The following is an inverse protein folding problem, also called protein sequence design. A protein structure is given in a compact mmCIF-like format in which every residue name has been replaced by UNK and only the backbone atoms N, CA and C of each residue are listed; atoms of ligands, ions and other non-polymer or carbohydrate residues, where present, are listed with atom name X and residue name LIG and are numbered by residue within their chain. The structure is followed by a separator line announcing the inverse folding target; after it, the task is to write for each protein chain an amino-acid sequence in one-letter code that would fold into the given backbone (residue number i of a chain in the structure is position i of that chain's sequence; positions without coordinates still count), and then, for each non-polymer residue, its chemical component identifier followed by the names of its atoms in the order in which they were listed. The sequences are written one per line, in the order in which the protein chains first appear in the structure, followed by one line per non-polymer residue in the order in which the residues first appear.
data_IF_670121345523
#
_entry.id   IF_670121345523
#
_cell.length_a   1.000
_cell.length_b   1.000
_cell.length_c   1.000
_cell.angle_alpha   90.00
_cell.angle_beta   90.00
_cell.angle_gamma   90.00
#
_symmetry.space_group_name_H-M   'P 1'
#
loop_
_entity.id
_entity.type
_entity.pdbx_description
1 polymer ?
#
# COMPACT_ATOMS: atom_id res chain seq x y z
N UNK A 1 21.40 3.50 12.68
CA UNK A 1 20.45 4.13 12.71
C UNK A 1 19.59 3.83 12.54
N UNK A 2 19.49 3.33 12.74
CA UNK A 2 18.59 3.38 11.86
C UNK A 2 17.51 3.98 13.01
N UNK A 3 17.29 3.93 12.69
CA UNK A 3 16.55 4.43 13.01
C UNK A 3 15.07 4.17 12.88
N UNK A 4 14.73 4.10 12.88
CA UNK A 4 13.67 3.35 12.95
C UNK A 4 13.23 3.16 11.61
N UNK A 5 13.36 3.99 11.27
CA UNK A 5 13.52 3.93 10.27
C UNK A 5 13.86 2.81 10.00
N UNK A 6 13.68 1.81 9.99
CA UNK A 6 14.24 0.92 9.59
C UNK A 6 13.78 0.17 8.69
N UNK A 7 12.95 0.42 8.00
CA UNK A 7 11.80 0.09 6.70
C UNK A 7 12.21 1.07 5.79
N UNK A 8 12.58 0.62 4.38
CA UNK A 8 13.14 1.45 3.40
C UNK A 8 12.24 1.64 2.50
N UNK A 9 11.90 3.29 2.57
CA UNK A 9 10.69 3.31 1.70
C UNK A 9 11.54 3.17 0.38
N UNK A 10 10.51 3.51 -0.75
CA UNK A 10 10.64 3.16 -1.88
C UNK A 10 9.67 4.26 -2.83
N UNK A 11 10.25 5.06 -3.56
CA UNK A 11 9.28 6.09 -4.09
C UNK A 11 8.65 5.58 -5.52
N UNK A 12 8.11 4.18 -5.26
CA UNK A 12 7.34 3.38 -6.91
C UNK A 12 6.15 4.09 -6.87
N UNK A 13 5.33 4.06 -7.94
CA UNK A 13 4.46 4.10 -8.64
C UNK A 13 3.77 2.75 -8.63
N UNK A 14 3.23 2.13 -7.64
CA UNK A 14 2.97 0.51 -7.93
C UNK A 14 1.28 0.81 -8.26
N UNK A 15 1.05 -0.60 -8.95
CA UNK A 15 -0.55 -0.77 -9.01
C UNK A 15 -1.19 -1.11 -7.90
N UNK A 16 -2.46 -1.15 -7.04
CA UNK A 16 -2.84 -1.44 -6.43
C UNK A 16 -3.96 -1.25 -6.20
N UNK A 17 -5.05 -2.49 -5.26
CA UNK A 17 -6.18 -2.92 -5.29
C UNK A 17 -6.35 -2.90 -3.78
N UNK A 18 -7.33 -2.14 -3.07
CA UNK A 18 -7.70 -2.01 -2.03
C UNK A 18 -9.02 -2.02 -1.83
N UNK A 19 -9.50 -2.85 -0.69
CA UNK A 19 -10.90 -3.04 -0.09
C UNK A 19 -10.92 -2.93 1.39
N UNK A 20 -12.05 -2.12 1.37
CA UNK A 20 -12.10 -1.75 2.83
C UNK A 20 -13.51 -1.46 2.69
N UNK A 21 -14.72 -1.53 3.92
CA UNK A 21 -16.31 -2.10 4.43
C UNK A 21 -16.60 -2.38 2.62
N UNK A 22 -16.25 -3.68 2.36
CA UNK A 22 -16.97 -4.13 1.01
C UNK A 22 -16.83 -3.03 -0.23
N UNK A 23 -16.10 -2.02 0.22
CA UNK A 23 -15.58 -1.26 -1.30
C UNK A 23 -14.16 -2.19 -2.14
N UNK A 24 -14.47 -1.87 -3.13
CA UNK A 24 -13.02 -2.11 -3.80
C UNK A 24 -12.49 -1.35 -4.84
N UNK A 25 -11.96 -1.20 -4.80
CA UNK A 25 -11.34 -0.23 -5.91
C UNK A 25 -9.48 0.11 -6.19
N UNK A 26 -9.13 0.96 -7.26
CA UNK A 26 -7.81 0.65 -7.49
C UNK A 26 -7.34 1.63 -7.44
N UNK A 27 -5.97 2.26 -6.63
CA UNK A 27 -5.15 3.48 -6.88
C UNK A 27 -3.51 2.62 -7.42
N UNK A 28 -3.10 3.96 -6.86
CA UNK A 28 -1.51 3.48 -7.16
C UNK A 28 -0.46 4.22 -5.75
N UNK A 29 0.39 3.46 -5.46
CA UNK A 29 1.09 3.74 -4.29
C UNK A 29 2.17 4.80 -4.55
N UNK A 30 2.42 5.80 -4.20
CA UNK A 30 3.55 6.51 -3.77
C UNK A 30 5.07 6.10 -2.97
N UNK A 31 4.55 5.47 -1.99
CA UNK A 31 5.49 4.86 -1.75
C UNK A 31 5.44 3.60 -0.88
N UNK A 32 6.57 2.68 -0.36
CA UNK A 32 6.34 1.84 -0.37
C UNK A 32 7.04 1.00 0.46
N UNK A 33 7.07 0.18 1.91
CA UNK A 33 8.36 -0.12 2.78
C UNK A 33 7.45 -1.51 3.39
N UNK A 34 8.30 -2.18 3.77
CA UNK A 34 7.82 -3.71 4.58
C UNK A 34 6.72 -3.13 5.65
N UNK A 35 6.88 -1.99 6.10
CA UNK A 35 5.95 -1.84 7.30
C UNK A 35 4.97 -0.82 6.93
N UNK A 36 5.02 0.11 5.44
CA UNK A 36 3.33 0.72 5.19
C UNK A 36 3.79 1.32 4.45
N UNK A 37 2.89 1.38 3.54
CA UNK A 37 2.26 2.43 2.64
C UNK A 37 1.88 3.52 2.33
N UNK A 38 2.31 4.67 1.48
CA UNK A 38 1.89 5.75 1.16
C UNK A 38 0.52 5.73 -0.31
N UNK A 39 -0.20 5.87 -0.39
CA UNK A 39 -0.93 6.17 -1.72
C UNK A 39 -2.25 7.32 -1.84
N UNK A 40 -2.68 7.49 -2.98
CA UNK A 40 -3.61 8.28 -3.03
C UNK A 40 -4.98 7.37 -2.94
N UNK A 41 -5.89 8.16 -2.31
CA UNK A 41 -7.02 7.89 -2.74
C UNK A 41 -8.21 9.07 -3.01
N UNK A 42 -9.72 8.62 -3.83
CA UNK A 42 -10.19 9.29 -4.08
C UNK A 42 -11.87 9.16 -3.13
N UNK A 43 -11.46 8.20 -2.15
CA UNK A 43 -12.37 8.27 -0.73
C UNK A 43 -12.08 8.16 0.58
N UNK A 44 -12.50 8.63 1.39
CA UNK A 44 -12.44 9.42 2.29
C UNK A 44 -11.60 7.93 3.49
N UNK A 45 -11.13 7.57 4.09
CA UNK A 45 -10.62 6.72 4.75
C UNK A 45 -10.47 6.60 6.08
N UNK A 46 -10.96 6.31 6.91
CA UNK A 46 -11.35 6.92 8.62
C UNK A 46 -9.58 6.09 9.45
N UNK A 47 -9.29 6.60 9.63
CA UNK A 47 -8.06 6.44 10.56
C UNK A 47 -8.49 5.41 11.85
N UNK A 48 -7.75 4.23 11.91
CA UNK A 48 -8.02 3.14 12.30
C UNK A 48 -8.98 2.37 11.79
N UNK A 49 -9.36 2.28 10.03
CA UNK A 49 -9.97 0.84 9.77
C UNK A 49 -8.63 0.08 9.13
N UNK A 50 -9.67 -0.93 8.87
CA UNK A 50 -8.80 -2.13 8.89
C UNK A 50 -8.98 -2.31 6.86
N UNK A 51 -8.02 -2.42 6.78
CA UNK A 51 -8.01 -2.85 5.33
C UNK A 51 -7.16 -3.71 4.24
N UNK A 52 -7.80 -4.20 3.27
CA UNK A 52 -6.97 -5.64 2.70
C UNK A 52 -6.62 -4.54 1.35
N UNK A 53 -5.38 -4.62 1.15
CA UNK A 53 -4.77 -4.74 -0.72
C UNK A 53 -3.82 -5.54 -0.66
N UNK A 54 -3.59 -5.36 -2.39
CA UNK A 54 -2.65 -6.21 -3.01
C UNK A 54 -2.16 -5.04 -3.31
N UNK A 55 -0.43 -4.89 -4.00
CA UNK A 55 0.20 -4.63 -4.79
C UNK A 55 0.89 -5.36 -5.73
N UNK A 56 1.16 -5.05 -6.59
CA UNK A 56 1.53 -5.75 -8.23
C UNK A 56 3.10 -5.24 -7.68
N UNK A 57 4.01 -6.16 -7.86
CA UNK A 57 5.28 -5.79 -7.86
C UNK A 57 6.07 -6.51 -9.21
N UNK A 58 6.43 -5.73 -10.34
CA UNK A 58 7.05 -6.33 -11.25
C UNK A 58 8.42 -6.63 -11.08
N UNK A 59 8.32 -7.98 -12.08
CA UNK A 59 9.99 -8.56 -11.81
C UNK A 59 10.77 -7.95 -12.00
N UNK A 60 10.63 -6.47 -12.53
CA UNK A 60 12.01 -5.60 -13.15
C UNK A 60 12.67 -4.96 -11.71
N UNK A 61 11.34 -4.89 -10.55
CA UNK A 61 11.51 -4.29 -9.33
C UNK A 61 12.68 -5.24 -8.50
N UNK A 62 12.10 -6.09 -8.67
CA UNK A 62 12.29 -7.21 -7.70
C UNK A 62 13.24 -8.02 -8.21
N UNK A 63 13.75 -8.26 -9.34
CA UNK A 63 15.02 -9.40 -9.88
C UNK A 63 14.67 -10.76 -10.03
N UNK A 64 12.86 -10.71 -10.51
CA UNK A 64 12.49 -12.18 -10.13
C UNK A 64 12.19 -12.49 -11.64
N UNK A 65 11.78 -13.63 -11.38
CA UNK A 65 11.57 -14.12 -13.02
C UNK A 65 9.89 -13.91 -13.33
N UNK A 66 9.19 -13.21 -13.01
CA UNK A 66 7.42 -12.97 -12.93
C UNK A 66 7.45 -12.05 -11.64
N UNK A 67 6.57 -11.47 -12.12
CA UNK A 67 5.60 -10.44 -11.34
C UNK A 67 5.10 -11.10 -9.94
N UNK A 68 4.80 -10.20 -9.18
CA UNK A 68 4.98 -10.97 -7.73
C UNK A 68 3.48 -9.93 -7.10
N UNK A 69 2.37 -10.78 -6.64
CA UNK A 69 1.13 -9.48 -6.05
C UNK A 69 1.98 -9.74 -4.10
N UNK A 70 1.59 -8.66 -3.99
CA UNK A 70 1.67 -8.49 -2.45
C UNK A 70 0.43 -8.34 -1.97
N UNK A 71 0.07 -9.06 -0.85
CA UNK A 71 -1.63 -9.56 -0.06
C UNK A 71 -1.29 -8.85 0.86
N UNK A 72 -1.61 -7.82 1.10
CA UNK A 72 -1.76 -7.06 2.43
C UNK A 72 -2.84 -7.09 3.28
N UNK A 73 -2.54 -6.91 4.85
CA UNK A 73 -3.50 -6.62 5.88
C UNK A 73 -3.04 -5.83 6.66
N UNK A 74 -3.85 -4.23 6.25
CA UNK A 74 -3.31 -3.40 7.45
C UNK A 74 -4.42 -2.42 7.80
N UNK A 75 -3.77 -1.24 8.54
CA UNK A 75 -4.69 -0.04 9.17
C UNK A 75 -4.53 1.24 9.01
N UNK A 76 -5.61 1.99 8.22
CA UNK A 76 -4.98 3.38 8.26
C UNK A 76 -4.86 3.94 9.36
N UNK A 77 -3.98 4.70 9.31
CA UNK A 77 -2.71 5.70 10.33
C UNK A 77 -3.27 7.10 9.94
N UNK A 78 -3.38 7.25 8.75
CA UNK A 78 -3.34 8.86 8.40
C UNK A 78 -3.79 9.04 7.32
N UNK A 79 -4.84 10.05 6.50
CA UNK A 79 -5.43 10.50 5.77
C UNK A 79 -5.80 12.12 6.05
N UNK A 80 -5.07 12.66 4.56
CA UNK A 80 -5.07 13.84 4.58
C UNK A 80 -5.06 14.56 3.35
N UNK A 81 -5.53 15.67 2.92
CA UNK A 81 -5.76 16.18 1.50
C UNK A 81 -7.25 16.40 1.50
N UNK A 82 -7.89 17.13 0.74
CA UNK A 82 -9.45 17.23 0.31
C UNK A 82 -9.57 16.93 -1.02
N UNK A 83 -11.10 16.63 -1.24
CA UNK A 83 -12.16 16.16 -2.50
C UNK A 83 -10.90 14.63 -2.97
N UNK A 84 -10.78 14.52 -4.32
CA UNK A 84 -10.31 13.72 -4.77
C UNK A 84 -9.14 13.36 -4.72
N UNK A 85 -7.84 14.37 -4.24
CA UNK A 85 -7.03 13.92 -3.70
C UNK A 85 -6.41 14.08 -2.46
N UNK A 86 -6.88 12.48 -1.86
CA UNK A 86 -6.52 12.31 -0.38
C UNK A 86 -5.07 11.00 -0.60
N UNK A 87 -4.25 11.51 0.51
CA UNK A 87 -2.86 11.10 0.66
C UNK A 87 -3.22 10.31 2.17
N UNK A 88 -2.99 8.75 1.72
CA UNK A 88 -3.35 7.98 2.85
C UNK A 88 -2.18 6.74 2.97
N UNK A 89 -2.14 7.03 4.35
CA UNK A 89 -0.75 6.34 5.01
C UNK A 89 -1.56 5.12 5.83
N UNK A 90 -0.58 4.00 5.53
CA UNK A 90 -1.51 2.67 6.18
C UNK A 90 -0.18 1.91 7.19
N UNK A 91 -0.99 0.88 7.98
CA UNK A 91 0.46 0.53 8.41
C UNK A 91 0.78 -1.14 7.58
N UNK A 92 1.35 -2.21 7.43
CA UNK A 92 1.54 -3.36 7.23
C UNK A 92 1.37 -4.09 7.95
N UNK A 93 0.15 -4.32 8.49
CA UNK A 93 0.66 -6.00 10.01
C UNK A 93 0.92 -6.94 9.28
N UNK A 94 0.73 -7.40 7.85
CA UNK A 94 1.29 -8.47 7.77
C UNK A 94 0.59 -8.57 5.85
N UNK A 95 1.80 -8.99 5.25
CA UNK A 95 1.96 -9.36 3.72
C UNK A 95 1.67 -10.77 3.70
N UNK A 96 1.79 -11.45 2.52
CA UNK A 96 2.28 -12.34 1.72
C UNK A 96 2.47 -12.10 0.35
N UNK A 97 3.19 -12.96 -0.15
CA UNK A 97 3.29 -13.16 -1.90
C UNK A 97 3.34 -14.19 -2.49
N UNK A 98 2.61 -13.39 -3.61
CA UNK A 98 2.25 -14.83 -4.82
C UNK A 98 2.16 -14.33 -6.01
N UNK A 99 2.60 -15.59 -6.07
CA UNK A 99 3.04 -15.68 -8.03
C UNK A 99 1.90 -15.45 -8.55
N UNK A 100 1.88 -14.19 -9.95
CA UNK A 100 1.03 -14.36 -10.77
C UNK A 100 1.45 -15.09 -12.11
#
# INVERSE_FOLDING_TARGET
MIDNRNAVRFPLKLRMAIRCNGWEYETETWNVSSGGVLFESDEELNIGSDIEFAILMPSAELGTPANVLVNCVGRVVRCSGEGSHRAVAAVIDEYRFERS
#
